data_IF_085838959883
#
_entry.id   IF_085838959883
#
_cell.length_a   1.000
_cell.length_b   1.000
_cell.length_c   1.000
_cell.angle_alpha   90.00
_cell.angle_beta   90.00
_cell.angle_gamma   90.00
#
_symmetry.space_group_name_H-M   'P 1'
#
loop_
_entity.id
_entity.type
_entity.pdbx_description
1 polymer ?
#
# COMPACT_ATOMS: atom_id res chain seq x y z
N UNK A 1 4.57 -2.24 16.03
CA UNK A 1 3.61 -1.15 15.46
C UNK A 1 2.26 -2.29 15.34
N UNK A 2 1.27 -1.51 15.08
CA UNK A 2 0.31 -1.88 14.70
C UNK A 2 -0.66 -1.60 13.82
N UNK A 3 -1.11 -2.91 13.37
CA UNK A 3 -1.16 -2.14 11.47
C UNK A 3 -3.01 -2.60 11.26
N UNK A 4 -3.81 -1.33 11.14
CA UNK A 4 -4.93 -1.96 10.36
C UNK A 4 -5.45 -1.83 8.94
N UNK A 5 -6.21 -3.09 8.51
CA UNK A 5 -6.27 -3.16 7.14
C UNK A 5 -7.41 -2.24 7.07
N UNK A 6 -7.53 -1.13 5.89
CA UNK A 6 -8.56 -0.88 5.34
C UNK A 6 -9.51 -1.13 4.35
N UNK A 7 -10.55 -0.88 3.44
CA UNK A 7 -11.26 -1.48 2.13
C UNK A 7 -9.72 -1.15 1.55
N UNK A 8 -9.61 -2.31 0.36
CA UNK A 8 -9.22 -1.94 -0.95
C UNK A 8 -7.19 -1.66 -0.74
N UNK A 9 -6.88 -1.25 -0.84
CA UNK A 9 -5.71 -1.17 -0.78
C UNK A 9 -4.83 0.33 0.71
N UNK A 10 -5.86 0.32 1.31
CA UNK A 10 -5.28 1.58 2.67
C UNK A 10 -5.13 0.53 3.90
N UNK A 11 -4.02 0.95 4.34
CA UNK A 11 -3.41 0.72 5.28
C UNK A 11 -3.10 1.52 6.50
N UNK A 12 -3.75 1.41 7.83
CA UNK A 12 -3.13 2.46 8.58
C UNK A 12 -2.30 1.80 9.69
N UNK A 13 -1.00 2.58 10.34
CA UNK A 13 -0.23 1.90 10.89
C UNK A 13 0.01 2.86 11.74
N UNK A 14 -0.31 2.56 13.47
CA UNK A 14 -0.29 3.23 14.71
C UNK A 14 1.13 2.49 15.23
N UNK A 15 2.00 3.54 15.98
CA UNK A 15 3.02 3.55 16.10
C UNK A 15 3.85 4.18 17.24
N UNK A 16 5.27 4.81 16.62
CA UNK A 16 5.53 6.14 16.73
C UNK A 16 4.91 7.35 16.98
N UNK A 17 4.27 7.49 15.64
CA UNK A 17 3.28 8.15 14.72
C UNK A 17 1.72 7.32 14.34
N UNK A 18 0.74 8.16 13.56
CA UNK A 18 0.18 7.06 12.49
C UNK A 18 0.49 7.79 11.07
N UNK A 19 0.34 6.53 10.11
CA UNK A 19 0.82 6.45 9.06
C UNK A 19 -0.15 5.89 8.50
N UNK A 20 -0.11 5.98 7.00
CA UNK A 20 -1.70 6.03 6.30
C UNK A 20 -0.96 5.51 4.77
N UNK A 21 -1.01 4.53 4.36
CA UNK A 21 -0.70 4.14 3.06
C UNK A 21 -2.34 4.03 2.28
N UNK A 22 -2.14 4.38 1.04
CA UNK A 22 -2.87 4.52 0.01
C UNK A 22 -4.42 4.82 0.44
N UNK A 23 -5.25 6.13 1.05
CA UNK A 23 -6.06 6.40 1.50
C UNK A 23 -6.98 6.68 -0.18
N UNK A 24 -7.11 5.90 -0.90
CA UNK A 24 -8.03 5.71 -2.22
C UNK A 24 -9.62 5.95 -1.51
N UNK A 25 -10.39 6.45 -3.00
CA UNK A 25 -11.45 6.65 -3.14
C UNK A 25 -12.43 5.60 -2.35
N UNK A 26 -11.79 4.09 -2.76
CA UNK A 26 -12.86 3.08 -2.16
C UNK A 26 -12.64 2.76 -0.82
N UNK A 27 -11.52 3.68 -0.02
CA UNK A 27 -11.24 3.41 1.75
C UNK A 27 -12.14 3.97 2.04
N UNK A 28 -12.25 4.08 3.67
CA UNK A 28 -12.84 4.75 5.00
C UNK A 28 -12.02 5.84 5.00
N UNK A 29 -12.21 6.88 5.00
CA UNK A 29 -11.56 8.04 5.46
C UNK A 29 -10.77 8.45 6.44
N UNK A 30 -12.12 7.86 7.81
CA UNK A 30 -11.36 7.48 9.13
C UNK A 30 -10.02 6.88 8.92
N UNK A 31 -9.58 6.09 7.98
CA UNK A 31 -8.28 5.67 8.10
C UNK A 31 -6.88 6.83 8.48
N UNK A 32 -7.79 8.48 8.12
CA UNK A 32 -7.05 9.28 8.19
C UNK A 32 -6.97 10.18 9.10
N UNK A 33 -7.76 9.60 10.54
CA UNK A 33 -8.05 10.69 11.87
C UNK A 33 -6.45 10.22 12.51
N UNK A 34 -6.10 11.75 12.90
CA UNK A 34 -4.91 11.77 13.52
C UNK A 34 -3.68 11.30 12.67
N UNK A 35 -3.88 11.77 11.26
CA UNK A 35 -2.44 10.99 10.54
C UNK A 35 -1.21 11.86 10.28
N UNK A 36 -0.29 11.72 10.71
CA UNK A 36 1.11 12.43 10.44
C UNK A 36 1.39 12.47 9.59
N UNK A 37 2.04 11.01 8.79
CA UNK A 37 2.39 11.25 7.33
C UNK A 37 1.31 10.19 6.86
N UNK A 38 1.28 10.34 5.38
CA UNK A 38 0.21 10.14 4.46
C UNK A 38 1.84 9.09 3.38
N UNK A 39 1.62 8.04 3.19
CA UNK A 39 2.08 7.37 1.96
C UNK A 39 1.42 6.84 0.75
N UNK A 40 1.59 7.56 -0.98
CA UNK A 40 0.82 6.86 -1.94
C UNK A 40 2.04 6.62 -2.88
N UNK A 41 1.35 5.20 -2.99
CA UNK A 41 2.33 4.35 -4.14
C UNK A 41 1.97 4.83 -5.75
N UNK A 42 0.65 5.22 -6.11
CA UNK A 42 0.86 5.70 -7.56
C UNK A 42 -0.62 6.73 -7.48
N UNK A 43 -0.67 7.24 -8.48
CA UNK A 43 -1.47 8.12 -8.68
C UNK A 43 -3.53 7.65 -9.19
N UNK A 44 -3.51 6.39 -9.23
CA UNK A 44 -4.90 6.12 -9.46
C UNK A 44 -6.13 6.41 -8.20
N UNK A 45 -7.01 6.77 -8.03
CA UNK A 45 -8.58 6.94 -7.63
C UNK A 45 -8.70 6.21 -6.29
N UNK A 46 -8.21 4.78 -6.63
CA UNK A 46 -8.11 3.90 -5.34
C UNK A 46 -7.08 3.28 -4.28
N UNK A 47 -6.47 4.47 -4.98
CA UNK A 47 -5.36 4.84 -4.04
C UNK A 47 -4.98 6.23 -3.37
N UNK A 48 -5.60 7.05 -4.16
CA UNK A 48 -5.56 8.89 -3.89
C UNK A 48 -6.67 9.28 -3.97
N UNK A 49 -7.33 9.31 -2.88
CA UNK A 49 -8.76 10.42 -2.95
C UNK A 49 -8.12 11.85 -2.32
N UNK A 50 -7.93 12.40 -3.38
CA UNK A 50 -7.45 14.22 -2.85
C UNK A 50 -8.11 14.64 -2.06
N UNK A 51 -9.65 14.70 -2.07
CA UNK A 51 -10.56 15.41 -0.98
C UNK A 51 -10.06 15.08 0.07
N UNK A 52 -10.13 13.88 0.51
CA UNK A 52 -9.51 13.32 1.60
C UNK A 52 -8.12 13.77 2.12
N UNK A 53 -7.39 13.84 0.97
CA UNK A 53 -5.87 14.36 1.79
C UNK A 53 -6.09 15.92 1.93
N UNK A 54 -6.90 16.49 0.95
CA UNK A 54 -7.29 17.82 0.94
C UNK A 54 -7.83 18.77 2.87
N UNK A 55 -8.32 17.64 2.72
CA UNK A 55 -9.12 17.58 4.47
C UNK A 55 -8.44 17.57 5.34
N UNK A 56 -7.35 16.70 5.34
CA UNK A 56 -6.64 16.17 6.48
C UNK A 56 -5.44 17.04 6.30
N UNK A 57 -5.03 17.62 6.03
CA UNK A 57 -4.20 18.98 4.97
C UNK A 57 -4.55 20.24 6.20
N UNK A 58 -5.98 19.91 5.83
CA UNK A 58 -6.60 21.30 6.47
C UNK A 58 -6.85 21.08 7.71
N UNK A 59 -7.11 20.00 8.44
CA UNK A 59 -6.93 19.83 9.84
C UNK A 59 -5.73 19.81 10.49
N UNK A 60 -4.63 19.30 9.46
CA UNK A 60 -3.34 19.08 10.38
C UNK A 60 -2.26 19.36 9.01
N UNK A 61 -1.96 20.57 9.48
CA UNK A 61 -1.01 21.74 8.55
C UNK A 61 0.37 20.97 8.00
N UNK A 62 0.53 20.47 9.49
CA UNK A 62 2.07 19.41 9.78
C UNK A 62 2.15 17.96 8.94
N UNK A 63 1.12 17.53 8.72
CA UNK A 63 0.96 16.56 7.86
C UNK A 63 1.49 16.49 7.13
N UNK A 64 2.66 14.89 6.76
CA UNK A 64 3.62 15.09 5.47
C UNK A 64 2.80 13.88 4.25
N UNK A 65 2.88 14.16 3.18
CA UNK A 65 2.98 13.33 2.18
C UNK A 65 3.88 12.84 1.19
N UNK A 66 4.47 11.67 0.93
CA UNK A 66 5.23 10.37 0.70
C UNK A 66 4.77 9.83 -1.06
N UNK A 67 5.07 10.09 -1.62
CA UNK A 67 4.91 9.83 -3.13
C UNK A 67 5.69 9.82 -4.29
N UNK A 68 6.00 9.39 -5.38
CA UNK A 68 6.69 9.99 -6.37
C UNK A 68 6.21 10.67 -6.87
N UNK A 69 7.62 11.19 -7.71
CA UNK A 69 7.72 12.63 -8.35
C UNK A 69 6.31 13.01 -9.20
N UNK A 70 5.82 11.85 -10.11
CA UNK A 70 4.94 12.42 -11.05
C UNK A 70 3.38 12.64 -10.11
N UNK A 71 3.67 12.17 -8.84
CA UNK A 71 1.89 12.55 -7.99
C UNK A 71 2.18 14.47 -7.51
N UNK A 72 3.06 14.29 -7.13
CA UNK A 72 3.21 15.66 -6.27
C UNK A 72 2.14 16.76 -7.40
N UNK A 73 2.75 17.05 -8.71
CA UNK A 73 1.66 18.40 -9.47
C UNK A 73 -0.37 17.92 -9.05
N UNK A 74 -0.59 16.99 -8.54
CA UNK A 74 -1.82 16.51 -8.14
C UNK A 74 -2.19 17.01 -6.71
N UNK A 75 -0.86 17.30 -5.80
CA UNK A 75 -1.07 17.77 -4.35
C UNK A 75 -0.62 19.27 -4.41
N UNK A 76 -0.01 19.99 -5.47
CA UNK A 76 0.28 20.97 -4.93
C UNK A 76 -0.88 21.97 -4.20
N UNK A 77 -2.17 21.91 -4.79
CA UNK A 77 -2.72 22.84 -3.98
C UNK A 77 -3.29 22.87 -3.05
N UNK A 78 -2.66 21.48 -2.31
CA UNK A 78 -2.59 21.70 -0.78
C UNK A 78 -1.25 22.03 0.45
N UNK A 79 -0.82 22.74 -0.28
CA UNK A 79 0.53 23.55 0.41
C UNK A 79 1.75 22.67 0.16
N UNK A 80 2.54 23.29 0.90
CA UNK A 80 3.96 22.56 0.59
C UNK A 80 4.19 20.64 1.79
N UNK A 81 2.82 19.97 1.68
CA UNK A 81 3.03 19.08 2.67
C UNK A 81 3.58 17.68 2.13
N UNK A 82 3.47 17.87 0.37
CA UNK A 82 4.15 16.61 -0.22
C UNK A 82 6.06 16.70 -0.42
N UNK A 83 6.35 15.39 0.13
CA UNK A 83 7.74 15.17 -0.35
C UNK A 83 7.63 13.91 -1.70
N UNK A 84 8.65 14.39 -2.57
CA UNK A 84 9.25 13.68 -4.06
C UNK A 84 9.93 12.43 -3.15
N UNK A 85 9.50 11.07 -3.64
CA UNK A 85 10.23 9.80 -2.94
C UNK A 85 10.72 8.80 -4.41
N UNK A 86 12.17 8.65 -4.77
CA UNK A 86 12.31 7.56 -5.91
C UNK A 86 12.87 6.36 -5.10
N UNK A 87 12.37 5.61 -5.87
CA UNK A 87 12.90 3.99 -5.53
C UNK A 87 13.93 3.57 -5.46
N UNK A 88 14.12 2.62 -3.82
CA UNK A 88 15.25 2.91 -3.77
C UNK A 88 15.74 3.66 -2.45
N UNK A 89 15.29 4.70 -2.29
CA UNK A 89 15.43 6.25 -1.18
C UNK A 89 14.62 5.19 0.05
N UNK A 90 15.47 5.65 1.46
CA UNK A 90 15.43 5.07 2.60
C UNK A 90 14.66 6.65 3.35
N UNK A 91 13.60 7.03 3.89
CA UNK A 91 13.31 8.09 4.87
C UNK A 91 12.83 7.66 6.01
N UNK A 92 12.63 8.58 6.61
CA UNK A 92 11.52 8.41 8.33
C UNK A 92 10.21 9.25 7.84
N UNK A 93 8.97 8.52 8.40
CA UNK A 93 7.40 8.90 7.85
C UNK A 93 6.86 8.53 9.14
N UNK A 94 6.12 9.83 10.12
CA UNK A 94 5.70 9.20 10.96
C UNK A 94 6.69 8.42 12.50
N UNK A 95 7.78 8.55 12.73
CA UNK A 95 8.16 7.93 13.21
C UNK A 95 8.99 6.45 13.00
N UNK A 96 8.75 5.94 12.01
CA UNK A 96 8.71 4.73 10.92
C UNK A 96 9.88 4.77 10.26
N UNK A 97 11.04 3.92 10.13
CA UNK A 97 11.73 3.86 8.52
C UNK A 97 10.96 3.26 7.54
N UNK A 98 11.02 3.99 6.63
CA UNK A 98 10.40 3.55 5.18
C UNK A 98 11.46 3.69 4.33
N UNK A 99 11.38 2.18 3.12
CA UNK A 99 12.54 1.98 2.54
C UNK A 99 11.53 1.81 0.97
N UNK A 100 11.18 2.61 -0.07
CA UNK A 100 10.53 2.31 -1.35
C UNK A 100 10.92 1.69 -2.39
N UNK A 101 10.38 0.56 -3.16
CA UNK A 101 10.94 0.00 -4.23
C UNK A 101 9.97 0.02 -5.51
N UNK A 102 10.73 -0.60 -6.11
CA UNK A 102 9.56 -0.55 -7.50
C UNK A 102 9.96 0.84 -8.24
N UNK A 103 9.31 1.96 -9.29
CA UNK A 103 9.56 2.60 -9.78
C UNK A 103 8.14 2.74 -10.62
N UNK A 104 7.62 1.56 -11.27
CA UNK A 104 6.56 1.45 -12.13
C UNK A 104 5.28 0.00 -11.47
N UNK A 105 4.30 0.98 -12.44
CA UNK A 105 2.84 0.08 -12.15
C UNK A 105 2.99 -1.47 -13.16
N UNK A 106 2.62 -2.31 -12.54
CA UNK A 106 2.49 -3.83 -13.53
C UNK A 106 1.60 -3.37 -14.77
N UNK A 107 2.03 -3.73 -15.51
CA UNK A 107 1.42 -3.57 -17.09
C UNK A 107 -0.24 -3.69 -17.12
N UNK A 108 -0.97 -2.99 -17.25
CA UNK A 108 -2.50 -2.86 -17.39
C UNK A 108 -2.97 -3.33 -18.84
N UNK A 109 -2.27 -2.54 -19.97
CA UNK A 109 -2.45 -3.14 -21.52
C UNK A 109 -1.80 -2.43 -22.28
N UNK A 110 -1.50 -2.63 -23.51
CA UNK A 110 0.42 -2.13 -24.08
C UNK A 110 -0.15 -0.71 -24.62
N UNK A 111 -1.55 -0.33 -24.65
CA UNK A 111 -2.00 0.97 -25.25
C UNK A 111 -2.38 1.79 -24.10
N UNK A 112 -2.09 1.67 -22.92
CA UNK A 112 -2.30 2.50 -21.52
C UNK A 112 -0.37 2.94 -21.03
N UNK A 113 -0.38 4.07 -21.53
CA UNK A 113 1.25 4.41 -20.66
C UNK A 113 1.16 4.13 -19.32
N UNK A 114 2.61 3.19 -19.07
CA UNK A 114 2.33 2.60 -18.07
C UNK A 114 3.40 3.87 -16.69
N UNK A 115 2.54 4.12 -15.53
CA UNK A 115 2.55 5.58 -14.85
C UNK A 115 3.83 4.66 -13.64
N UNK A 116 3.90 5.65 -13.11
CA UNK A 116 5.28 5.11 -11.62
C UNK A 116 4.19 4.24 -10.49
N UNK A 117 4.99 3.21 -10.16
CA UNK A 117 4.50 3.08 -8.78
C UNK A 117 5.57 2.31 -7.92
N UNK A 118 5.56 2.89 -6.56
CA UNK A 118 5.95 2.22 -5.30
C UNK A 118 5.33 1.90 -4.90
N UNK A 119 6.45 0.43 -4.17
CA UNK A 119 5.86 0.03 -2.75
C UNK A 119 6.42 0.64 -1.76
N UNK A 120 6.24 0.13 -0.93
CA UNK A 120 6.77 1.01 0.67
C UNK A 120 7.12 -0.81 1.91
N UNK A 121 8.53 -0.43 2.43
CA UNK A 121 8.50 -1.45 3.15
C UNK A 121 8.78 -0.43 4.46
N UNK A 122 7.81 -0.88 5.28
CA UNK A 122 7.56 0.43 6.22
C UNK A 122 8.05 -0.57 7.94
N UNK A 123 9.19 -0.20 8.82
CA UNK A 123 9.56 -0.86 10.00
C UNK A 123 9.92 -0.16 11.28
N UNK A 124 9.49 -0.78 11.99
CA UNK A 124 10.17 -0.16 13.64
C UNK A 124 10.97 -0.92 14.36
N UNK A 125 11.24 -1.13 15.31
CA UNK A 125 12.58 -2.10 15.82
C UNK A 125 12.57 -3.13 16.06
N UNK A 126 10.83 -3.64 15.95
CA UNK A 126 10.65 -5.27 16.09
C UNK A 126 10.04 -5.94 15.11
N UNK A 127 9.71 -5.28 14.03
CA UNK A 127 9.01 -5.69 12.57
C UNK A 127 8.77 -5.51 11.55
N UNK A 128 8.56 -5.79 10.12
CA UNK A 128 8.22 -5.00 8.75
C UNK A 128 7.01 -4.89 8.30
N UNK A 129 6.55 -4.25 7.19
CA UNK A 129 5.19 -4.37 6.91
C UNK A 129 6.02 -4.64 5.22
N UNK A 130 5.37 -5.23 4.05
CA UNK A 130 5.69 -4.25 2.87
C UNK A 130 4.27 -4.54 2.32
N UNK A 131 4.22 -3.00 1.04
CA UNK A 131 3.02 -3.37 0.53
C UNK A 131 3.23 -2.84 -1.10
N UNK A 132 3.08 -3.01 -2.61
CA UNK A 132 3.86 -3.05 -3.40
C UNK A 132 2.87 -2.12 -4.13
N UNK A 133 2.38 -1.49 -3.71
CA UNK A 133 0.84 -0.90 -4.15
C UNK A 133 0.52 -1.90 -5.36
N UNK A 134 0.39 -1.29 -6.79
CA UNK A 134 -0.10 -1.92 -8.01
C UNK A 134 1.36 -2.43 -8.85
N UNK A 135 1.89 -3.61 -7.94
CA UNK A 135 3.40 -3.95 -8.89
C UNK A 135 3.23 -5.18 -8.28
N UNK A 136 4.46 -6.03 -8.57
CA UNK A 136 5.11 -6.94 -8.12
C UNK A 136 6.48 -7.00 -7.34
N UNK A 137 6.51 -6.32 -7.49
CA UNK A 137 8.26 -5.93 -6.72
C UNK A 137 8.67 -6.76 -5.49
N UNK A 138 9.80 -7.05 -5.85
CA UNK A 138 10.13 -7.75 -4.41
C UNK A 138 11.15 -6.94 -4.06
N UNK A 139 11.23 -7.25 -2.33
CA UNK A 139 12.19 -6.32 -2.19
C UNK A 139 13.61 -7.02 -1.53
N UNK A 140 14.23 -7.62 -2.41
CA UNK A 140 14.89 -7.99 -2.86
C UNK A 140 16.71 -8.46 -1.30
N UNK A 141 16.58 -7.38 -0.89
CA UNK A 141 17.56 -6.39 0.03
C UNK A 141 16.82 -6.57 1.51
N UNK A 142 15.58 -7.21 1.75
CA UNK A 142 15.24 -7.55 3.04
C UNK A 142 14.21 -8.75 3.31
N UNK A 143 13.94 -9.39 4.90
CA UNK A 143 13.64 -10.50 5.37
C UNK A 143 12.02 -9.63 5.79
N UNK A 144 10.88 -9.88 4.72
CA UNK A 144 9.59 -9.28 4.96
C UNK A 144 9.05 -9.86 6.17
N UNK A 145 8.54 -9.50 7.24
CA UNK A 145 7.63 -10.09 8.09
C UNK A 145 6.18 -10.26 7.64
N UNK A 146 5.62 -9.09 7.20
CA UNK A 146 4.26 -9.09 7.00
C UNK A 146 4.41 -8.87 5.57
N UNK A 147 3.56 -9.34 4.12
CA UNK A 147 3.13 -8.84 3.08
C UNK A 147 1.57 -8.86 2.74
N UNK A 148 1.25 -7.42 2.58
CA UNK A 148 0.37 -7.33 1.51
C UNK A 148 0.42 -7.44 0.26
N UNK A 149 -0.47 -8.65 -0.30
CA UNK A 149 -0.33 -9.09 -1.45
C UNK A 149 -1.71 -8.73 -2.01
N UNK A 150 -1.17 -8.16 -3.49
CA UNK A 150 -2.75 -7.57 -4.40
C UNK A 150 -3.28 -9.14 -4.50
N UNK A 151 -4.68 -9.35 -4.30
CA UNK A 151 -5.83 -10.57 -5.00
C UNK A 151 -6.19 -9.90 -6.22
N UNK A 152 -6.86 -8.96 -6.70
CA UNK A 152 -7.72 -9.22 -7.91
C UNK A 152 -7.89 -7.24 -8.62
N UNK A 153 -7.25 -7.16 -9.61
CA UNK A 153 -7.47 -6.12 -10.65
C UNK A 153 -7.50 -6.62 -11.62
N UNK A 154 -7.80 -5.78 -12.94
CA UNK A 154 -7.84 -5.85 -14.37
C UNK A 154 -6.45 -5.79 -14.86
N UNK A 155 -5.55 -5.77 -14.12
CA UNK A 155 -4.10 -5.64 -14.47
C UNK A 155 -3.60 -6.98 -14.15
N UNK A 156 -4.15 -7.80 -13.66
CA UNK A 156 -3.09 -9.25 -13.38
C UNK A 156 -4.15 -10.32 -12.95
N UNK A 157 -3.35 -11.74 -13.10
CA UNK A 157 -3.76 -12.93 -12.93
C UNK A 157 -3.48 -13.59 -11.45
N UNK A 158 -4.08 -13.85 -10.81
CA UNK A 158 -4.01 -14.41 -9.52
C UNK A 158 -2.51 -15.43 -9.31
N UNK A 159 -1.88 -15.81 -10.36
CA UNK A 159 -0.56 -17.04 -10.37
C UNK A 159 0.43 -15.45 -10.23
N UNK A 160 0.22 -14.52 -10.78
CA UNK A 160 1.08 -13.56 -10.29
C UNK A 160 1.32 -13.21 -8.99
N UNK A 161 0.25 -13.18 -8.27
CA UNK A 161 0.19 -12.97 -6.73
C UNK A 161 1.04 -14.30 -6.10
N UNK A 162 0.47 -15.31 -6.22
CA UNK A 162 1.09 -16.51 -5.60
C UNK A 162 2.70 -16.33 -6.31
N UNK A 163 2.89 -15.83 -7.42
CA UNK A 163 4.40 -15.91 -7.66
C UNK A 163 5.39 -15.30 -6.92
N UNK A 164 4.45 -13.77 -6.77
CA UNK A 164 4.69 -12.84 -6.01
C UNK A 164 5.20 -13.40 -4.18
N UNK A 165 4.14 -13.74 -4.01
CA UNK A 165 4.64 -14.19 -2.67
C UNK A 165 5.36 -15.25 -2.23
N UNK A 166 5.48 -16.06 -3.10
CA UNK A 166 6.54 -17.32 -3.33
C UNK A 166 7.62 -16.64 -3.12
N UNK A 167 7.86 -15.34 -4.37
CA UNK A 167 9.62 -14.90 -4.27
C UNK A 167 9.80 -14.00 -3.03
N UNK A 168 9.14 -13.12 -2.37
CA UNK A 168 9.16 -12.39 -1.33
C UNK A 168 9.35 -13.69 -0.15
N UNK A 169 8.73 -14.27 0.17
CA UNK A 169 9.09 -15.69 1.05
C UNK A 169 8.66 -14.68 2.45
N UNK A 170 6.95 -13.82 2.49
CA UNK A 170 7.00 -13.23 4.15
C UNK A 170 6.89 -14.18 5.31
N UNK A 171 6.83 -13.97 6.68
CA UNK A 171 6.62 -15.09 7.62
C UNK A 171 4.92 -14.58 7.45
N UNK A 172 4.29 -13.66 7.00
CA UNK A 172 2.48 -14.00 6.84
C UNK A 172 2.01 -13.37 6.26
N UNK A 173 1.18 -13.33 5.06
CA UNK A 173 0.40 -12.39 4.40
C UNK A 173 -0.82 -12.25 4.43
N UNK A 174 -1.36 -10.82 3.89
CA UNK A 174 -2.85 -10.77 3.94
C UNK A 174 -3.20 -9.88 2.82
N UNK A 175 -4.21 -10.17 2.61
CA UNK A 175 -5.23 -9.81 1.00
C UNK A 175 -5.28 -8.39 1.07
N UNK A 176 -4.81 -7.48 -0.42
CA UNK A 176 -5.01 -6.17 -0.52
C UNK A 176 -5.55 -6.37 -2.03
N UNK A 177 -6.11 -5.18 -2.46
CA UNK A 177 -6.86 -4.62 -3.16
C UNK A 177 -7.62 -5.99 -3.51
N UNK A 178 -8.89 -5.83 -2.72
CA UNK A 178 -9.52 -6.80 -2.84
C UNK A 178 -11.10 -6.41 -3.06
N UNK A 179 -11.40 -5.18 -2.65
CA UNK A 179 -12.66 -4.32 -3.39
C UNK A 179 -13.65 -4.68 -4.17
N UNK A 180 -13.24 -5.14 -5.58
CA UNK A 180 -13.40 -5.47 -6.60
C UNK A 180 -14.50 -6.72 -6.56
N UNK A 181 -13.86 -7.94 -5.51
CA UNK A 181 -13.93 -8.98 -5.63
C UNK A 181 -15.57 -9.20 -4.70
N UNK A 182 -16.26 -10.10 -5.46
CA UNK A 182 -17.63 -10.80 -4.80
C UNK A 182 -17.03 -11.73 -3.80
N UNK A 183 -17.52 -11.67 -2.63
CA UNK A 183 -17.31 -12.79 -1.85
C UNK A 183 -16.99 -14.00 -2.46
N UNK A 184 -17.95 -14.83 -3.26
CA UNK A 184 -17.28 -15.87 -3.87
C UNK A 184 -15.88 -15.51 -4.59
N UNK A 185 -15.44 -14.88 -4.95
CA UNK A 185 -14.51 -14.50 -6.31
C UNK A 185 -13.23 -14.64 -5.30
N UNK A 186 -13.93 -13.88 -4.17
CA UNK A 186 -12.68 -13.94 -2.53
C UNK A 186 -12.35 -15.17 -2.11
N UNK A 187 -13.39 -15.82 -1.80
CA UNK A 187 -13.27 -17.16 -1.36
C UNK A 187 -12.08 -18.29 -2.70
N UNK A 188 -12.17 -18.33 -3.53
CA UNK A 188 -11.92 -18.76 -4.95
C UNK A 188 -10.19 -18.33 -4.65
N UNK A 189 -9.72 -16.97 -4.81
CA UNK A 189 -8.16 -16.63 -5.13
C UNK A 189 -8.05 -16.65 -3.33
N UNK A 190 -8.86 -16.65 -2.28
CA UNK A 190 -8.39 -17.29 -0.76
C UNK A 190 -7.32 -18.02 -0.94
N UNK A 191 -8.35 -19.50 -1.08
CA UNK A 191 -7.85 -20.90 -1.18
C UNK A 191 -6.86 -21.24 -1.91
N UNK A 192 -6.11 -20.08 -3.38
CA UNK A 192 -5.40 -20.44 -4.10
C UNK A 192 -4.14 -20.03 -3.63
N UNK A 193 -4.19 -18.99 -3.01
CA UNK A 193 -3.59 -17.89 -2.32
C UNK A 193 -2.54 -18.87 -1.10
N UNK A 194 -3.47 -19.32 -0.06
CA UNK A 194 -3.08 -20.18 1.40
C UNK A 194 -2.85 -21.55 0.80
N UNK A 195 -3.23 -22.16 -0.42
CA UNK A 195 -2.60 -23.30 -0.83
C UNK A 195 -1.21 -23.54 -1.74
N UNK A 196 -1.14 -22.32 -2.50
CA UNK A 196 0.31 -22.54 -3.28
C UNK A 196 1.11 -21.19 -2.92
N UNK A 197 1.14 -20.22 -2.34
CA UNK A 197 1.83 -19.31 -1.85
C UNK A 197 3.58 -20.19 -0.97
N UNK A 198 2.97 -20.82 -0.52
CA UNK A 198 3.77 -21.50 0.76
C UNK A 198 4.09 -20.28 1.83
N UNK A 199 3.29 -19.74 2.20
CA UNK A 199 3.26 -18.78 3.34
C UNK A 199 1.93 -19.01 4.40
N UNK A 200 1.86 -18.29 5.00
CA UNK A 200 0.92 -18.61 5.69
C UNK A 200 -0.27 -17.11 5.49
N UNK A 201 -1.35 -17.51 4.39
CA UNK A 201 -2.11 -16.34 4.20
C UNK A 201 -3.41 -16.37 5.05
N UNK A 202 -4.07 -14.50 5.27
CA UNK A 202 -5.17 -14.80 5.75
C UNK A 202 -6.17 -13.46 4.77
N UNK A 203 -7.20 -13.36 4.89
CA UNK A 203 -7.86 -12.28 4.57
C UNK A 203 -8.95 -11.65 5.44
N UNK A 204 -8.77 -10.33 6.00
CA UNK A 204 -9.03 -10.14 6.98
C UNK A 204 -10.33 -8.89 6.50
N UNK A 205 -11.61 -8.43 7.17
CA UNK A 205 -12.49 -7.65 6.88
C UNK A 205 -11.95 -6.16 7.07
N UNK A 206 -12.19 -5.04 6.50
CA UNK A 206 -11.91 -3.59 6.39
C UNK A 206 -12.01 -3.66 8.17
N UNK A 207 -11.10 -2.20 8.79
CA UNK A 207 -11.16 -2.26 9.99
C UNK A 207 -10.83 -3.19 10.62
N UNK A 208 -9.54 -4.53 10.16
CA UNK A 208 -9.33 -5.68 11.17
C UNK A 208 -7.10 -4.98 11.51
N UNK A 209 -7.44 -5.03 12.70
CA UNK A 209 -6.03 -4.78 13.25
C UNK A 209 -5.21 -6.19 13.51
N UNK A 210 -4.22 -6.38 12.74
CA UNK A 210 -3.18 -7.76 12.44
C UNK A 210 -1.86 -7.27 13.52
#
# INVERSE_FOLDING_TARGET
MRITKYTHSCLRIDGAGVLVVDPGEFSERSALDGADAVLITHEHIDHLDLAAIAGTAARNPAVRVFAHADVLPKLAAFGDIATAVAPGETFEAAGFQVRAYGGQHALIHADIPRIANLGYLIADDDTNVYTPGDSFTVPEDTVVDTLFVPLNAPWMRLMESIDFARAVKPGRAYALHDFLLTETGAKISDGHLERLSGTRYAHVAPGTTI
#
